data_IF_039164178149
#
_entry.id   IF_039164178149
#
_cell.length_a   1.000
_cell.length_b   1.000
_cell.length_c   1.000
_cell.angle_alpha   90.00
_cell.angle_beta   90.00
_cell.angle_gamma   90.00
#
_symmetry.space_group_name_H-M   'P 1'
#
loop_
_entity.id
_entity.type
_entity.pdbx_description
1 polymer ?
#
# COMPACT_ATOMS: atom_id res chain seq x y z
N UNK A 1 -20.26 -32.41 -22.59
CA UNK A 1 -21.50 -30.86 -22.89
C UNK A 1 -20.99 -29.51 -22.44
N UNK A 2 -19.81 -29.10 -22.66
CA UNK A 2 -19.33 -27.72 -21.81
C UNK A 2 -19.17 -26.69 -23.18
N UNK A 3 -19.01 -26.63 -24.51
CA UNK A 3 -19.43 -26.01 -25.59
C UNK A 3 -19.46 -24.19 -25.28
N UNK A 4 -20.23 -24.00 -24.37
CA UNK A 4 -20.91 -22.84 -24.64
C UNK A 4 -19.63 -21.80 -24.27
N UNK A 5 -19.63 -22.24 -22.64
CA UNK A 5 -18.25 -21.54 -21.97
C UNK A 5 -17.00 -21.53 -22.58
N UNK A 6 -16.65 -22.19 -23.35
CA UNK A 6 -15.22 -21.60 -24.21
C UNK A 6 -15.55 -20.57 -25.46
N UNK A 7 -16.60 -20.61 -25.78
CA UNK A 7 -17.32 -19.78 -26.85
C UNK A 7 -17.22 -18.33 -26.09
N UNK A 8 -17.65 -18.30 -25.19
CA UNK A 8 -17.70 -16.82 -23.85
C UNK A 8 -16.07 -16.83 -23.80
N UNK A 9 -15.58 -17.63 -23.22
CA UNK A 9 -13.75 -16.98 -22.94
C UNK A 9 -13.29 -16.45 -24.22
N UNK A 10 -13.30 -17.35 -25.55
CA UNK A 10 -13.03 -16.83 -26.32
C UNK A 10 -13.06 -15.20 -27.29
N UNK A 11 -14.65 -15.17 -26.69
CA UNK A 11 -15.53 -13.88 -27.07
C UNK A 11 -14.44 -12.79 -25.90
N UNK A 12 -14.27 -12.90 -24.43
CA UNK A 12 -13.92 -12.23 -23.47
C UNK A 12 -12.34 -11.70 -24.32
N UNK A 13 -11.59 -12.84 -24.78
CA UNK A 13 -9.72 -12.78 -25.21
C UNK A 13 -10.22 -11.93 -26.29
N UNK A 14 -11.13 -12.30 -27.15
CA UNK A 14 -11.30 -11.20 -28.17
C UNK A 14 -11.22 -9.54 -27.46
N UNK A 15 -12.23 -9.69 -26.67
CA UNK A 15 -12.69 -8.22 -26.41
C UNK A 15 -11.15 -7.47 -25.37
N UNK A 16 -10.92 -8.55 -24.82
CA UNK A 16 -9.54 -8.01 -24.13
C UNK A 16 -8.57 -7.56 -25.36
N UNK A 17 -8.27 -8.37 -26.01
CA UNK A 17 -7.34 -7.76 -27.23
C UNK A 17 -7.66 -6.46 -27.76
N UNK A 18 -8.82 -6.30 -28.34
CA UNK A 18 -9.44 -4.93 -28.42
C UNK A 18 -9.25 -3.97 -27.82
N UNK A 19 -9.15 -3.80 -26.90
CA UNK A 19 -8.93 -2.85 -25.23
C UNK A 19 -7.76 -2.77 -25.49
N UNK A 20 -6.61 -4.04 -25.70
CA UNK A 20 -5.11 -3.54 -25.66
C UNK A 20 -4.53 -2.66 -26.90
N UNK A 21 -5.61 -3.01 -28.32
CA UNK A 21 -5.42 -2.29 -29.12
C UNK A 21 -5.57 -0.75 -29.04
N UNK A 22 -6.88 -0.74 -28.64
CA UNK A 22 -7.56 1.02 -28.00
C UNK A 22 -6.44 1.91 -27.34
N UNK A 23 -6.00 1.41 -26.03
CA UNK A 23 -4.97 1.81 -25.41
C UNK A 23 -3.27 2.02 -25.74
N UNK A 24 -3.25 1.10 -26.30
CA UNK A 24 -1.89 1.21 -27.59
C UNK A 24 -2.26 2.29 -28.31
N UNK A 25 -3.43 2.85 -28.97
CA UNK A 25 -3.47 3.44 -29.76
C UNK A 25 -3.73 4.90 -29.17
N UNK A 26 -3.64 5.25 -27.78
CA UNK A 26 -3.97 6.34 -27.17
C UNK A 26 -2.99 6.52 -25.79
N UNK A 27 -1.79 5.64 -25.89
CA UNK A 27 -0.33 6.38 -25.95
C UNK A 27 0.36 7.24 -26.82
N UNK A 28 0.65 7.88 -25.98
CA UNK A 28 0.92 9.63 -27.04
C UNK A 28 2.18 8.88 -28.11
N UNK A 29 1.42 9.00 -29.45
CA UNK A 29 2.46 9.39 -30.94
C UNK A 29 3.10 11.02 -30.42
N UNK A 30 4.21 10.87 -29.29
CA UNK A 30 5.13 11.92 -29.34
C UNK A 30 6.32 11.73 -29.96
N UNK A 31 6.56 11.82 -31.05
CA UNK A 31 7.63 12.86 -31.65
C UNK A 31 7.96 11.99 -33.02
N UNK A 32 8.24 13.76 -33.96
CA UNK A 32 8.42 13.54 -35.34
C UNK A 32 6.62 13.99 -36.22
N UNK A 33 6.27 15.24 -35.81
CA UNK A 33 5.76 15.98 -36.97
C UNK A 33 5.27 17.04 -36.72
N UNK A 34 5.95 17.88 -36.71
CA UNK A 34 5.73 19.65 -36.67
C UNK A 34 6.92 20.83 -35.77
N UNK A 35 8.15 20.50 -36.48
CA UNK A 35 8.90 21.90 -36.99
C UNK A 35 8.94 21.96 -37.90
N UNK A 36 8.41 22.66 -39.07
CA UNK A 36 8.93 22.82 -39.82
C UNK A 36 8.10 24.20 -40.55
N UNK A 37 8.78 25.33 -40.96
CA UNK A 37 8.03 26.77 -41.03
C UNK A 37 7.26 27.50 -40.11
N UNK A 38 8.25 28.45 -39.51
CA UNK A 38 8.37 29.51 -39.83
C UNK A 38 9.21 29.88 -38.62
N UNK A 39 10.58 30.75 -39.34
CA UNK A 39 11.53 31.93 -39.09
C UNK A 39 12.45 32.19 -39.80
N UNK A 40 12.11 32.82 -40.95
CA UNK A 40 13.25 33.47 -41.81
C UNK A 40 12.77 34.89 -40.77
N UNK A 41 14.72 35.06 -40.08
CA UNK A 41 15.12 36.44 -40.20
C UNK A 41 16.27 36.51 -39.22
N UNK A 42 17.53 36.92 -39.94
CA UNK A 42 18.45 37.21 -39.24
C UNK A 42 20.47 36.72 -39.13
N UNK A 43 20.82 37.22 -39.70
CA UNK A 43 22.38 36.28 -39.55
C UNK A 43 23.01 35.53 -39.72
N UNK A 44 23.98 35.24 -41.08
CA UNK A 44 24.65 34.41 -41.58
C UNK A 44 26.24 35.56 -41.04
N UNK A 45 27.03 34.89 -40.36
CA UNK A 45 28.61 35.22 -40.47
C UNK A 45 29.22 34.21 -40.22
N UNK A 46 30.03 33.41 -41.58
CA UNK A 46 31.39 33.07 -41.21
C UNK A 46 31.37 31.59 -41.06
N UNK A 47 31.85 30.48 -42.19
CA UNK A 47 31.81 29.37 -42.53
C UNK A 47 33.96 29.49 -41.96
N UNK A 48 34.93 28.88 -42.13
CA UNK A 48 34.73 27.06 -42.64
C UNK A 48 35.68 26.13 -42.37
N UNK A 49 35.41 25.28 -42.56
CA UNK A 49 36.60 23.83 -42.67
C UNK A 49 36.35 22.61 -41.32
N UNK A 50 36.57 21.69 -42.09
CA UNK A 50 37.41 20.85 -42.81
C UNK A 50 37.36 19.03 -43.02
N UNK A 51 37.07 18.48 -43.92
CA UNK A 51 37.83 17.44 -44.42
C UNK A 51 37.97 16.08 -43.63
N UNK A 52 37.13 14.78 -44.13
CA UNK A 52 38.21 13.63 -44.21
C UNK A 52 38.28 12.64 -43.03
N UNK A 53 37.76 11.32 -42.26
CA UNK A 53 38.73 9.94 -43.11
C UNK A 53 38.34 9.10 -42.08
N UNK A 54 37.45 8.02 -43.06
CA UNK A 54 38.27 6.53 -42.60
C UNK A 54 37.44 5.56 -41.79
N UNK A 55 36.83 4.31 -42.37
CA UNK A 55 37.38 3.24 -42.51
C UNK A 55 36.40 2.17 -40.68
N UNK A 56 36.28 1.06 -41.33
CA UNK A 56 36.34 -0.54 -40.58
C UNK A 56 35.35 -0.63 -39.56
N UNK A 57 35.04 -2.12 -39.84
CA UNK A 57 35.34 -3.06 -40.40
C UNK A 57 33.79 -4.39 -39.93
N UNK A 58 33.97 -5.91 -40.89
CA UNK A 58 33.52 -6.32 -40.18
C UNK A 58 31.88 -7.24 -40.15
N UNK A 59 31.69 -8.34 -40.96
CA UNK A 59 30.62 -8.69 -41.51
C UNK A 59 30.61 -10.35 -40.90
N UNK A 60 29.29 -10.70 -40.48
CA UNK A 60 28.81 -12.04 -40.95
C UNK A 60 29.49 -13.81 -40.46
N UNK A 61 29.11 -14.29 -39.93
CA UNK A 61 27.98 -15.28 -40.65
C UNK A 61 26.86 -15.90 -39.64
N UNK A 62 25.29 -16.36 -40.58
CA UNK A 62 25.22 -17.99 -40.83
C UNK A 62 25.35 -18.68 -39.44
N UNK A 63 24.12 -19.42 -39.29
CA UNK A 63 22.95 -19.76 -40.40
C UNK A 63 22.62 -21.47 -39.32
N UNK A 64 20.71 -21.38 -39.19
CA UNK A 64 20.18 -22.71 -39.82
C UNK A 64 19.05 -22.66 -40.10
N UNK A 65 18.61 -23.15 -41.58
CA UNK A 65 17.52 -23.28 -41.82
C UNK A 65 16.91 -24.81 -41.99
N UNK A 66 15.20 -25.18 -42.09
CA UNK A 66 14.78 -26.17 -42.40
C UNK A 66 13.29 -26.66 -41.50
N UNK A 67 12.10 -27.02 -42.47
CA UNK A 67 11.58 -25.99 -43.92
C UNK A 67 10.13 -27.17 -43.35
N UNK A 68 9.26 -26.51 -43.83
CA UNK A 68 7.59 -26.95 -44.00
C UNK A 68 7.42 -28.17 -43.82
N UNK A 69 5.63 -28.46 -43.69
CA UNK A 69 4.81 -27.70 -44.78
C UNK A 69 2.98 -28.50 -44.00
N UNK A 70 1.54 -27.79 -44.94
CA UNK A 70 0.89 -28.19 -44.41
C UNK A 70 -0.28 -27.30 -43.62
N UNK A 71 -1.59 -26.44 -44.06
CA UNK A 71 -2.13 -26.31 -44.87
C UNK A 71 -2.80 -25.34 -44.60
N UNK A 72 -3.34 -24.57 -45.67
CA UNK A 72 -4.24 -23.18 -46.04
C UNK A 72 -5.51 -23.96 -45.66
N UNK A 73 -6.36 -23.25 -44.70
CA UNK A 73 -7.58 -23.17 -44.33
C UNK A 73 -8.26 -21.73 -44.32
N UNK A 74 -8.95 -21.25 -45.09
CA UNK A 74 -9.33 -20.01 -45.34
C UNK A 74 -10.60 -19.82 -44.50
N UNK A 75 -10.49 -19.37 -43.40
CA UNK A 75 -12.04 -19.27 -42.15
C UNK A 75 -12.41 -17.44 -42.99
N UNK A 76 -13.69 -17.47 -42.95
CA UNK A 76 -14.60 -16.06 -43.84
C UNK A 76 -14.19 -14.93 -42.80
N UNK A 77 -14.38 -14.26 -43.70
CA UNK A 77 -14.08 -12.48 -43.43
C UNK A 77 -14.79 -12.03 -43.07
N UNK A 78 -16.36 -12.70 -42.83
CA UNK A 78 -17.80 -12.27 -42.26
C UNK A 78 -17.82 -12.71 -41.12
N UNK A 79 -17.02 -12.92 -39.90
CA UNK A 79 -16.95 -12.56 -38.79
C UNK A 79 -16.51 -11.65 -37.85
N UNK A 80 -15.55 -10.76 -38.99
CA UNK A 80 -14.27 -9.27 -38.72
C UNK A 80 -15.53 -8.25 -38.81
N UNK A 81 -16.96 -8.25 -39.54
CA UNK A 81 -17.80 -7.03 -39.63
C UNK A 81 -18.95 -6.93 -38.86
N UNK A 82 -18.98 -8.23 -37.96
CA UNK A 82 -20.07 -8.09 -36.22
C UNK A 82 -19.37 -7.18 -35.82
N UNK A 83 -18.27 -7.53 -35.54
CA UNK A 83 -17.82 -6.75 -34.34
C UNK A 83 -17.21 -5.11 -34.46
N UNK A 84 -16.78 -5.15 -35.25
CA UNK A 84 -16.77 -3.81 -35.99
C UNK A 84 -17.90 -2.56 -35.95
N UNK A 85 -18.91 -3.37 -36.44
CA UNK A 85 -20.59 -3.07 -36.32
C UNK A 85 -20.67 -2.10 -34.94
N UNK A 86 -19.69 -2.47 -34.18
CA UNK A 86 -20.96 -2.91 -32.67
C UNK A 86 -19.59 -1.76 -32.51
N UNK A 87 -18.64 -1.33 -32.48
CA UNK A 87 -17.63 -0.13 -31.96
C UNK A 87 -18.01 0.95 -32.97
N UNK A 88 -18.65 0.98 -34.00
CA UNK A 88 -19.00 2.18 -34.68
C UNK A 88 -20.02 2.76 -34.37
N UNK A 89 -21.03 2.54 -33.24
CA UNK A 89 -22.06 3.01 -32.58
C UNK A 89 -21.70 3.11 -31.30
N UNK A 90 -19.95 3.28 -31.00
CA UNK A 90 -19.50 3.78 -29.89
C UNK A 90 -18.86 5.11 -30.01
N UNK A 91 -18.70 5.96 -30.89
CA UNK A 91 -18.43 7.27 -31.12
C UNK A 91 -19.85 8.56 -30.24
N UNK A 92 -19.83 8.59 -29.99
CA UNK A 92 -20.84 9.97 -29.09
C UNK A 92 -20.47 10.30 -27.92
N UNK A 93 -19.74 11.20 -28.15
CA UNK A 93 -19.80 12.53 -26.64
C UNK A 93 -18.95 11.43 -25.48
N UNK A 94 -18.00 12.37 -25.15
CA UNK A 94 -17.20 12.34 -23.38
C UNK A 94 -17.73 11.54 -22.18
N UNK A 95 -18.27 10.11 -22.48
CA UNK A 95 -18.25 9.81 -21.43
C UNK A 95 -17.25 8.28 -21.46
N UNK A 96 -16.73 8.29 -20.14
CA UNK A 96 -15.65 7.04 -19.73
C UNK A 96 -16.18 5.94 -20.17
N UNK A 97 -16.43 5.30 -20.85
CA UNK A 97 -16.98 3.71 -21.85
C UNK A 97 -16.39 3.21 -20.64
N UNK A 98 -15.00 3.04 -21.36
CA UNK A 98 -14.10 2.35 -19.98
C UNK A 98 -14.48 2.19 -19.05
N UNK A 99 -14.84 2.92 -17.90
CA UNK A 99 -15.71 2.86 -16.63
C UNK A 99 -16.28 2.38 -16.78
N UNK A 100 -17.17 2.94 -17.85
CA UNK A 100 -19.08 2.22 -18.02
C UNK A 100 -18.81 0.94 -18.15
N UNK A 101 -17.97 -0.17 -19.03
CA UNK A 101 -18.36 -1.18 -19.21
C UNK A 101 -16.85 -2.28 -18.07
N UNK A 102 -15.82 -1.52 -17.24
CA UNK A 102 -15.11 -1.90 -16.12
C UNK A 102 -15.94 -2.92 -15.61
N UNK A 103 -17.08 -2.82 -14.96
CA UNK A 103 -17.53 -3.62 -13.18
C UNK A 103 -18.12 -5.12 -14.27
N UNK A 104 -18.72 -4.88 -15.30
CA UNK A 104 -18.93 -6.14 -16.67
C UNK A 104 -17.72 -7.22 -16.44
N UNK A 105 -16.76 -6.14 -17.12
CA UNK A 105 -15.13 -7.06 -18.20
C UNK A 105 -14.75 -7.48 -16.92
N UNK A 106 -14.45 -7.14 -15.78
CA UNK A 106 -14.37 -7.42 -14.41
C UNK A 106 -15.23 -8.33 -13.76
N UNK A 107 -16.26 -8.64 -14.06
CA UNK A 107 -17.58 -9.82 -13.35
C UNK A 107 -17.07 -11.09 -14.02
N UNK A 108 -16.77 -10.87 -15.79
CA UNK A 108 -16.55 -12.16 -16.33
C UNK A 108 -15.16 -12.66 -16.51
N UNK A 109 -14.53 -11.75 -16.02
CA UNK A 109 -13.23 -12.52 -15.63
C UNK A 109 -13.00 -12.97 -14.35
N UNK A 110 -13.60 -13.03 -13.29
CA UNK A 110 -13.96 -13.25 -11.96
C UNK A 110 -14.68 -14.58 -12.42
N UNK A 111 -15.97 -14.88 -13.53
CA UNK A 111 -17.12 -16.02 -13.73
C UNK A 111 -15.67 -16.28 -14.28
N UNK A 112 -14.79 -16.47 -14.92
CA UNK A 112 -13.67 -17.59 -15.70
C UNK A 112 -12.80 -17.97 -14.77
N UNK A 113 -11.79 -17.18 -13.56
CA UNK A 113 -11.47 -17.07 -12.13
C UNK A 113 -12.09 -18.49 -12.28
N UNK A 114 -13.46 -18.29 -10.97
CA UNK A 114 -14.05 -19.59 -10.18
C UNK A 114 -14.38 -20.66 -11.31
N UNK A 115 -14.71 -20.43 -12.71
CA UNK A 115 -14.80 -21.88 -13.31
C UNK A 115 -13.98 -21.96 -13.77
N UNK A 116 -12.46 -21.73 -13.58
CA UNK A 116 -11.33 -22.32 -13.62
C UNK A 116 -11.48 -23.41 -12.32
N UNK A 117 -11.47 -22.18 -11.33
CA UNK A 117 -10.93 -22.89 -9.98
C UNK A 117 -11.82 -24.22 -9.26
N UNK A 118 -13.18 -24.25 -9.66
CA UNK A 118 -14.04 -25.66 -9.76
C UNK A 118 -13.99 -26.89 -10.24
N UNK A 119 -12.77 -26.35 -11.36
CA UNK A 119 -11.93 -28.17 -11.93
C UNK A 119 -10.89 -28.62 -11.01
N UNK A 120 -10.61 -27.85 -10.49
CA UNK A 120 -8.39 -28.00 -9.59
C UNK A 120 -9.57 -28.30 -8.58
N UNK A 121 -9.04 -29.83 -7.71
CA UNK A 121 -9.26 -29.77 -6.62
C UNK A 121 -8.26 -29.55 -5.25
N UNK A 122 -7.81 -28.75 -6.15
CA UNK A 122 -6.36 -27.99 -5.01
C UNK A 122 -6.37 -26.20 -4.48
N UNK A 123 -5.88 -26.25 -3.56
CA UNK A 123 -6.07 -24.75 -3.81
C UNK A 123 -5.39 -23.86 -4.53
N UNK A 124 -4.92 -24.25 -5.47
CA UNK A 124 -3.74 -23.78 -6.52
C UNK A 124 -4.36 -23.43 -7.42
N UNK A 125 -4.18 -21.79 -7.99
CA UNK A 125 -4.55 -21.43 -9.12
C UNK A 125 -4.42 -21.94 -10.47
N UNK A 126 -5.23 -21.93 -10.91
CA UNK A 126 -5.42 -22.85 -12.48
C UNK A 126 -4.65 -22.63 -13.12
N UNK A 127 -3.77 -23.25 -13.58
CA UNK A 127 -2.50 -23.07 -14.70
C UNK A 127 -2.94 -21.99 -16.38
N UNK A 128 -4.29 -22.94 -16.25
CA UNK A 128 -4.96 -22.11 -17.62
C UNK A 128 -5.36 -21.05 -17.23
N UNK A 129 -5.75 -20.40 -15.93
CA UNK A 129 -6.04 -18.79 -15.74
C UNK A 129 -4.71 -18.17 -15.17
N UNK A 130 -3.67 -18.69 -14.93
CA UNK A 130 -2.70 -17.55 -14.91
C UNK A 130 -1.95 -17.53 -16.34
N UNK A 131 -2.11 -18.24 -17.22
CA UNK A 131 -1.72 -17.90 -18.07
C UNK A 131 -2.29 -16.88 -19.12
N UNK A 132 -3.85 -16.89 -19.07
CA UNK A 132 -4.50 -15.64 -19.28
C UNK A 132 -4.09 -14.45 -18.62
N UNK A 133 -4.10 -14.54 -17.52
CA UNK A 133 -3.94 -13.04 -16.57
C UNK A 133 -2.23 -12.79 -17.19
N UNK A 134 -1.09 -13.79 -17.05
CA UNK A 134 0.03 -13.15 -18.17
C UNK A 134 -0.26 -12.89 -19.59
N UNK A 135 -1.00 -13.38 -20.42
CA UNK A 135 -1.68 -12.86 -21.59
C UNK A 135 -1.96 -11.56 -21.80
N UNK A 136 -2.59 -10.99 -20.68
CA UNK A 136 -3.51 -10.04 -20.63
C UNK A 136 -3.13 -8.72 -19.45
N UNK A 137 -1.93 -9.13 -19.51
CA UNK A 137 -1.48 -8.52 -18.18
C UNK A 137 -1.61 -6.86 -18.13
N UNK A 138 -1.10 -6.45 -19.44
CA UNK A 138 -1.61 -5.03 -19.72
C UNK A 138 -2.46 -4.25 -19.47
N UNK A 139 -3.62 -4.79 -20.33
CA UNK A 139 -4.99 -4.33 -19.76
C UNK A 139 -5.39 -4.85 -18.61
N UNK A 140 -4.95 -5.95 -17.75
CA UNK A 140 -5.43 -5.96 -16.07
C UNK A 140 -5.13 -5.14 -15.66
N UNK A 141 -3.65 -4.63 -16.20
CA UNK A 141 -3.02 -3.46 -15.54
C UNK A 141 -3.55 -1.97 -15.19
N UNK A 142 -3.57 -1.90 -16.40
CA UNK A 142 -5.11 -0.32 -17.14
C UNK A 142 -5.97 -0.03 -16.40
N UNK A 143 -6.93 -1.60 -16.44
CA UNK A 143 -8.03 -1.36 -15.38
C UNK A 143 -7.53 -1.12 -13.97
N UNK A 144 -6.72 -1.71 -13.32
CA UNK A 144 -6.43 -1.80 -11.65
C UNK A 144 -5.96 -0.13 -11.89
N UNK A 145 -5.21 0.22 -12.84
CA UNK A 145 -4.62 1.90 -12.43
C UNK A 145 -5.85 2.48 -12.51
N UNK A 146 -6.91 2.59 -13.25
CA UNK A 146 -8.26 3.17 -13.07
C UNK A 146 -8.93 2.62 -12.29
N UNK A 147 -9.00 1.94 -11.24
CA UNK A 147 -9.62 1.72 -10.18
C UNK A 147 -9.30 0.46 -9.36
N UNK A 148 -8.72 0.98 -8.20
CA UNK A 148 -7.70 -0.21 -7.50
C UNK A 148 -8.96 -1.44 -6.84
N UNK A 149 -10.10 -0.77 -6.50
CA UNK A 149 -11.17 -1.51 -5.97
C UNK A 149 -11.52 -2.97 -6.77
N UNK A 150 -11.28 -2.73 -7.88
CA UNK A 150 -11.66 -3.91 -8.41
C UNK A 150 -10.69 -5.18 -8.26
N UNK A 151 -9.28 -4.99 -7.62
CA UNK A 151 -9.28 -6.01 -6.79
C UNK A 151 -9.57 -6.80 -6.07
N UNK A 152 -10.29 -5.94 -4.91
CA UNK A 152 -10.89 -6.67 -3.87
C UNK A 152 -12.42 -7.08 -4.52
N UNK A 153 -12.99 -6.35 -5.40
CA UNK A 153 -14.31 -6.54 -5.80
C UNK A 153 -14.36 -7.93 -7.03
N UNK A 154 -13.60 -7.84 -7.49
CA UNK A 154 -13.12 -8.88 -8.76
C UNK A 154 -12.27 -9.73 -8.63
N UNK A 155 -11.35 -9.30 -8.30
CA UNK A 155 -9.72 -9.78 -8.80
C UNK A 155 -9.08 -10.72 -7.66
N UNK A 156 -10.28 -11.14 -6.70
CA UNK A 156 -9.77 -11.87 -5.33
C UNK A 156 -8.71 -12.86 -5.40
N UNK A 157 -9.05 -13.23 -7.24
CA UNK A 157 -7.36 -14.12 -7.25
C UNK A 157 -6.28 -14.26 -7.16
N UNK A 158 -5.57 -12.25 -7.57
CA UNK A 158 -4.84 -12.15 -6.84
C UNK A 158 -4.41 -12.01 -5.64
N UNK A 159 -5.04 -12.00 -4.38
CA UNK A 159 -4.86 -12.11 -3.32
C UNK A 159 -4.77 -13.63 -2.59
N UNK A 160 -4.94 -14.77 -3.50
CA UNK A 160 -4.65 -15.86 -3.33
C UNK A 160 -3.59 -16.29 -4.27
N UNK A 161 -3.18 -15.79 -5.15
CA UNK A 161 -1.98 -15.52 -5.39
C UNK A 161 -1.00 -14.75 -5.81
N UNK A 162 0.44 -14.82 -5.03
CA UNK A 162 1.62 -13.73 -4.49
C UNK A 162 1.99 -13.27 -5.98
N UNK A 163 2.41 -14.54 -6.60
CA UNK A 163 3.11 -14.30 -7.75
C UNK A 163 2.76 -13.23 -9.07
N UNK A 164 0.98 -13.33 -8.70
CA UNK A 164 0.22 -12.74 -10.00
C UNK A 164 -0.15 -11.32 -9.07
N UNK A 165 -0.11 -11.06 -7.90
CA UNK A 165 -0.33 -9.87 -6.87
C UNK A 165 1.06 -9.31 -7.08
N UNK A 166 2.45 -9.55 -7.18
CA UNK A 166 3.92 -8.96 -7.29
C UNK A 166 3.26 -7.97 -8.82
N UNK A 167 2.63 -8.65 -9.68
CA UNK A 167 2.79 -7.49 -10.78
C UNK A 167 1.62 -6.76 -10.85
N UNK A 168 1.04 -6.34 -10.27
CA UNK A 168 0.43 -5.93 -9.96
C UNK A 168 0.25 -4.75 -8.46
N UNK A 169 1.56 -5.26 -7.81
CA UNK A 169 1.63 -4.44 -6.05
C UNK A 169 1.87 -2.89 -6.66
N UNK A 170 3.04 -2.74 -7.41
CA UNK A 170 3.69 -1.56 -7.85
C UNK A 170 2.39 -0.65 -8.66
N UNK A 171 1.23 -0.68 -9.22
CA UNK A 171 0.36 0.18 -9.18
C UNK A 171 -0.09 0.56 -8.32
N UNK A 172 -1.00 -0.34 -7.10
CA UNK A 172 -1.68 -0.05 -5.83
C UNK A 172 -0.49 0.88 -4.99
N UNK A 173 0.84 0.78 -4.84
CA UNK A 173 2.04 1.28 -4.50
C UNK A 173 2.10 2.70 -5.27
N UNK A 174 2.54 3.03 -6.34
CA UNK A 174 2.41 3.99 -7.09
C UNK A 174 0.93 5.07 -7.44
N UNK A 175 -0.28 4.29 -7.39
CA UNK A 175 -1.28 5.05 -6.48
C UNK A 175 -0.97 6.31 -5.76
N UNK A 176 -0.31 6.00 -5.35
CA UNK A 176 0.27 7.49 -3.98
C UNK A 176 1.69 8.12 -4.41
N UNK A 177 1.94 8.01 -5.49
CA UNK A 177 2.73 8.64 -5.90
C UNK A 177 3.11 9.73 -7.21
N UNK A 178 2.33 8.94 -8.55
CA UNK A 178 2.20 10.04 -9.42
C UNK A 178 0.78 10.36 -9.21
N UNK A 179 1.28 12.33 -9.31
CA UNK A 179 0.95 13.37 -9.46
C UNK A 179 -0.36 13.46 -10.91
N UNK A 180 -1.68 12.81 -10.94
CA UNK A 180 -2.47 13.20 -11.72
C UNK A 180 -2.65 14.69 -11.06
N UNK A 181 -2.52 15.58 -12.39
CA UNK A 181 -3.34 16.71 -12.33
C UNK A 181 -5.00 16.89 -11.97
N UNK A 182 -5.20 17.40 -10.91
CA UNK A 182 -6.28 17.45 -10.24
C UNK A 182 -7.68 16.12 -9.78
N UNK A 183 -7.41 15.64 -8.63
CA UNK A 183 -8.24 14.89 -7.89
C UNK A 183 -8.75 15.78 -6.27
N UNK A 184 -8.15 16.68 -6.32
CA UNK A 184 -8.53 17.00 -5.01
C UNK A 184 -9.35 18.46 -4.25
N UNK A 185 -9.87 18.98 -5.81
CA UNK A 185 -11.03 19.89 -5.57
C UNK A 185 -12.13 19.40 -5.31
N UNK A 186 -13.02 18.16 -5.59
CA UNK A 186 -13.71 17.75 -5.81
C UNK A 186 -14.27 17.29 -3.79
N UNK A 187 -13.07 16.25 -3.45
CA UNK A 187 -13.52 15.53 -2.47
C UNK A 187 -13.91 16.53 -1.35
N UNK A 188 -13.34 17.71 -1.03
CA UNK A 188 -13.40 18.46 -0.05
C UNK A 188 -14.50 19.22 -0.30
N UNK A 189 -15.36 19.36 -1.07
CA UNK A 189 -16.85 20.10 -1.15
C UNK A 189 -18.27 19.32 -1.11
N UNK A 190 -18.39 20.20 0.42
CA UNK A 190 -19.95 19.13 1.38
C UNK A 190 -21.30 19.01 -0.01
N UNK A 191 -21.59 18.01 -0.01
CA UNK A 191 -23.12 17.98 -1.20
C UNK A 191 -23.85 18.68 -0.68
N UNK A 192 -23.97 18.74 1.08
CA UNK A 192 -25.08 19.44 2.01
C UNK A 192 -24.26 20.36 3.08
N UNK A 193 -24.99 21.16 3.62
CA UNK A 193 -24.46 21.49 4.68
C UNK A 193 -24.36 21.12 5.96
N UNK A 194 -25.46 19.95 6.05
CA UNK A 194 -25.26 18.97 6.89
C UNK A 194 -23.89 17.92 6.48
N UNK A 195 -23.34 18.19 5.96
CA UNK A 195 -22.35 17.25 5.74
C UNK A 195 -21.08 17.89 6.17
N UNK A 196 -21.24 19.27 6.58
CA UNK A 196 -20.09 19.81 7.24
C UNK A 196 -19.39 19.47 8.76
N UNK A 197 -18.27 18.55 8.71
CA UNK A 197 -18.52 18.94 10.24
C UNK A 197 -17.65 20.11 10.77
N UNK A 198 -18.56 20.58 11.76
CA UNK A 198 -18.32 21.52 12.62
C UNK A 198 -17.45 21.45 13.58
N UNK A 199 -16.43 21.71 14.03
CA UNK A 199 -15.08 21.42 15.12
C UNK A 199 -14.61 22.43 16.01
N UNK A 200 -15.05 22.34 17.17
CA UNK A 200 -14.62 23.67 18.13
C UNK A 200 -12.60 23.35 18.04
N UNK A 201 -12.31 24.25 17.47
CA UNK A 201 -10.42 24.47 17.90
C UNK A 201 -9.96 24.74 18.90
N UNK A 202 -10.02 24.78 20.07
CA UNK A 202 -9.95 24.60 21.58
C UNK A 202 -10.10 23.43 21.93
N UNK A 203 -11.06 22.57 21.45
CA UNK A 203 -11.15 21.28 22.09
C UNK A 203 -11.21 20.28 20.86
N UNK A 204 -10.06 20.43 19.91
CA UNK A 204 -10.26 20.07 18.94
C UNK A 204 -9.80 18.44 18.72
N UNK A 205 -9.38 18.09 19.34
CA UNK A 205 -9.69 16.52 19.81
C UNK A 205 -11.00 15.92 20.49
N UNK A 206 -11.60 16.28 21.43
CA UNK A 206 -13.17 15.60 21.96
C UNK A 206 -13.98 16.34 21.01
N UNK A 207 -13.71 17.41 20.01
CA UNK A 207 -14.88 17.70 19.42
C UNK A 207 -15.12 16.94 17.96
N UNK A 208 -13.77 16.77 17.44
CA UNK A 208 -13.48 15.94 16.46
C UNK A 208 -14.08 14.47 16.90
N UNK A 209 -13.22 13.52 18.15
CA UNK A 209 -13.68 12.41 18.32
C UNK A 209 -15.46 12.05 18.56
N UNK A 210 -15.83 13.11 18.84
CA UNK A 210 -17.34 13.13 19.39
C UNK A 210 -18.18 12.99 17.85
N UNK A 211 -16.97 13.68 16.54
CA UNK A 211 -18.36 13.62 15.45
C UNK A 211 -18.11 12.86 14.97
N UNK A 212 -16.72 12.24 14.99
CA UNK A 212 -16.30 11.10 13.77
C UNK A 212 -16.74 10.33 13.77
N UNK A 213 -16.29 9.51 15.70
CA UNK A 213 -17.41 8.40 15.93
C UNK A 213 -19.00 8.36 15.60
N UNK A 214 -19.75 9.00 15.38
CA UNK A 214 -20.94 9.34 15.27
C UNK A 214 -21.25 9.28 13.61
N UNK A 215 -20.60 9.76 13.41
CA UNK A 215 -21.05 9.66 11.38
C UNK A 215 -20.70 8.56 10.75
N UNK A 216 -21.42 8.50 9.82
CA UNK A 216 -20.95 6.93 8.86
C UNK A 216 -19.28 7.03 7.85
N UNK A 217 -18.89 5.60 8.41
CA UNK A 217 -18.56 6.00 7.88
C UNK A 217 -18.01 5.97 5.66
N UNK A 218 -19.11 5.69 5.35
CA UNK A 218 -19.45 5.92 4.09
C UNK A 218 -19.91 7.15 3.49
N UNK A 219 -20.25 8.14 4.59
CA UNK A 219 -20.49 9.51 4.23
C UNK A 219 -19.08 10.32 4.16
N UNK A 220 -18.21 9.49 5.11
CA UNK A 220 -16.52 10.67 5.34
C UNK A 220 -15.90 10.18 3.99
N UNK A 221 -16.12 8.57 3.65
CA UNK A 221 -15.62 8.60 2.44
C UNK A 221 -15.68 9.34 1.29
N UNK A 222 -17.18 9.51 0.84
CA UNK A 222 -18.10 10.00 -0.65
C UNK A 222 -16.64 12.19 -0.41
N UNK A 223 -16.70 12.23 0.73
CA UNK A 223 -16.04 13.12 1.19
C UNK A 223 -16.18 13.97 2.48
N UNK A 224 -14.89 15.04 2.67
CA UNK A 224 -14.78 15.51 3.32
C UNK A 224 -14.11 16.83 4.06
N UNK A 225 -15.66 17.59 4.23
CA UNK A 225 -15.48 18.91 4.66
C UNK A 225 -15.61 18.98 5.77
N UNK A 226 -15.07 20.18 6.16
CA UNK A 226 -14.61 20.69 8.02
C UNK A 226 -14.91 21.96 7.89
N UNK A 227 -15.53 22.61 8.90
CA UNK A 227 -15.42 23.95 9.28
C UNK A 227 -15.14 24.23 10.83
N UNK A 228 -13.96 25.17 11.35
CA UNK A 228 -14.00 25.63 12.56
C UNK A 228 -15.12 26.23 12.71
N UNK A 229 -15.30 26.18 14.16
CA UNK A 229 -16.77 27.01 14.64
C UNK A 229 -16.50 28.41 15.36
N UNK A 230 -17.31 29.67 14.27
CA UNK A 230 -16.95 30.99 14.40
C UNK A 230 -15.65 31.23 13.60
N UNK A 231 -15.51 30.08 12.55
CA UNK A 231 -14.31 30.63 11.39
C UNK A 231 -15.26 30.66 10.09
N UNK A 232 -14.09 31.59 9.31
CA UNK A 232 -15.12 31.58 8.02
C UNK A 232 -14.71 30.60 6.99
N UNK A 233 -13.19 29.91 7.00
CA UNK A 233 -12.54 28.92 6.55
C UNK A 233 -13.29 27.83 6.24
N UNK A 234 -13.08 27.48 5.04
CA UNK A 234 -13.72 25.85 4.36
C UNK A 234 -12.34 25.50 3.33
N UNK A 235 -12.62 24.05 3.15
CA UNK A 235 -11.93 23.62 2.04
C UNK A 235 -10.66 22.72 2.48
N UNK A 236 -9.75 22.11 1.40
CA UNK A 236 -8.55 21.58 1.57
C UNK A 236 -7.74 22.20 2.45
N UNK A 237 -7.70 23.27 2.51
CA UNK A 237 -6.77 24.18 3.35
C UNK A 237 -7.36 23.63 5.07
N UNK A 238 -8.16 23.92 5.04
CA UNK A 238 -8.82 23.43 6.30
C UNK A 238 -8.72 22.02 7.14
N UNK A 239 -9.20 21.21 5.94
CA UNK A 239 -8.88 19.72 5.90
C UNK A 239 -7.74 19.08 6.42
N UNK A 240 -6.31 19.33 5.52
CA UNK A 240 -5.10 19.75 5.92
C UNK A 240 -4.95 19.87 7.31
N UNK A 241 -4.94 21.63 7.27
CA UNK A 241 -4.52 21.93 8.96
C UNK A 241 -5.47 20.77 9.73
N UNK A 242 -6.39 20.20 9.59
CA UNK A 242 -7.53 19.72 10.96
C UNK A 242 -6.78 18.20 10.91
N UNK A 243 -6.02 17.62 9.60
CA UNK A 243 -5.22 16.74 10.64
C UNK A 243 -3.86 16.99 10.83
N UNK A 244 -3.47 17.80 10.59
CA UNK A 244 -1.77 18.35 10.75
C UNK A 244 -2.04 18.32 12.31
N UNK A 245 -3.13 19.12 12.51
CA UNK A 245 -3.10 19.76 14.47
C UNK A 245 -3.78 18.21 15.12
N UNK A 246 -4.73 17.37 14.81
CA UNK A 246 -5.56 16.62 15.00
C UNK A 246 -4.17 15.52 15.52
N UNK A 247 -3.42 14.91 14.44
CA UNK A 247 -2.58 13.86 14.70
C UNK A 247 -1.22 14.12 15.76
N UNK A 248 -1.17 15.65 16.14
CA UNK A 248 -0.65 16.15 17.22
C UNK A 248 -0.99 15.59 18.45
N UNK A 249 -2.31 16.15 18.10
CA UNK A 249 -2.96 16.19 19.77
C UNK A 249 -3.33 14.46 19.93
N UNK A 250 -3.65 13.79 19.08
CA UNK A 250 -3.72 12.14 19.30
C UNK A 250 -2.42 11.52 20.41
N UNK A 251 -1.09 12.37 20.35
CA UNK A 251 -0.07 11.63 20.61
C UNK A 251 0.37 12.37 21.95
N UNK A 252 -0.81 13.56 22.24
CA UNK A 252 -0.03 14.14 23.68
C UNK A 252 -0.80 13.68 24.49
N UNK A 253 0.68 13.58 25.18
CA UNK A 253 0.69 12.77 27.05
C UNK A 253 -0.22 12.67 27.98
N UNK A 254 -1.12 13.97 27.84
CA UNK A 254 -2.05 14.58 28.55
C UNK A 254 -3.56 13.22 28.64
N UNK A 255 -3.25 12.40 27.38
CA UNK A 255 -4.69 11.63 27.02
C UNK A 255 -4.11 10.16 27.40
N UNK A 256 -3.14 9.92 27.87
CA UNK A 256 -2.23 8.39 28.06
C UNK A 256 -2.32 7.31 27.10
N UNK A 257 -2.19 7.77 25.77
CA UNK A 257 -2.64 7.01 24.44
C UNK A 257 -1.24 6.49 24.40
N UNK A 258 -0.23 7.41 23.80
CA UNK A 258 0.76 6.86 22.96
C UNK A 258 1.82 7.15 23.90
N UNK A 259 2.92 6.51 24.07
CA UNK A 259 4.27 7.21 24.89
C UNK A 259 5.21 6.92 23.89
N UNK A 260 6.32 8.15 24.13
CA UNK A 260 7.65 8.07 22.83
C UNK A 260 8.72 6.31 23.26
N UNK A 261 8.75 6.34 22.35
CA UNK A 261 9.94 5.42 22.31
C UNK A 261 11.16 5.67 22.96
N UNK A 262 12.09 5.00 22.82
CA UNK A 262 13.28 5.22 23.67
C UNK A 262 14.67 5.82 22.72
N UNK A 263 14.22 5.48 21.40
CA UNK A 263 15.20 6.83 20.59
C UNK A 263 14.31 8.51 20.75
N UNK A 264 13.28 8.58 21.21
CA UNK A 264 12.99 9.86 21.24
C UNK A 264 12.35 10.44 20.02
N UNK A 265 11.98 9.68 19.31
CA UNK A 265 11.51 10.17 17.52
C UNK A 265 10.34 9.68 16.90
N UNK A 266 9.85 8.05 17.52
CA UNK A 266 8.64 7.43 17.41
C UNK A 266 7.79 7.53 18.73
N UNK A 267 6.60 6.55 17.85
CA UNK A 267 5.32 6.74 19.00
C UNK A 267 5.34 5.35 18.75
N UNK A 268 4.27 4.68 20.09
CA UNK A 268 3.68 3.69 20.26
C UNK A 268 2.56 3.65 21.24
N UNK A 269 1.48 2.71 21.73
CA UNK A 269 0.63 2.42 22.32
C UNK A 269 0.53 2.43 23.63
N UNK A 270 0.38 2.96 24.20
CA UNK A 270 0.49 3.53 25.99
C UNK A 270 0.47 1.46 26.66
N UNK A 271 0.75 0.77 27.40
CA UNK A 271 0.56 0.09 28.01
C UNK A 271 -0.66 0.08 29.34
N UNK A 272 -0.42 1.83 29.40
CA UNK A 272 -0.69 2.03 30.84
C UNK A 272 -2.00 2.97 30.49
N UNK A 273 -2.23 3.08 29.50
CA UNK A 273 -3.27 3.82 28.87
C UNK A 273 -4.65 3.28 29.02
N UNK A 274 -5.19 2.39 30.26
CA UNK A 274 -6.15 1.98 30.92
C UNK A 274 -6.70 3.40 32.29
N UNK A 275 -5.18 4.07 32.07
CA UNK A 275 -5.45 5.07 33.12
C UNK A 275 -6.43 6.14 32.91
N UNK A 276 -6.86 6.17 31.41
CA UNK A 276 -7.94 6.83 30.81
C UNK A 276 -9.24 6.16 30.66
N UNK A 277 -10.59 5.83 30.95
CA UNK A 277 -11.29 5.13 31.17
C UNK A 277 -12.17 4.88 29.47
N UNK A 278 -11.51 6.41 28.99
CA UNK A 278 -12.47 6.12 27.43
C UNK A 278 -11.01 5.79 26.63
N UNK A 279 -10.07 5.36 26.82
CA UNK A 279 -8.62 4.84 25.99
C UNK A 279 -9.08 4.24 24.71
N UNK A 280 -9.72 3.34 24.72
CA UNK A 280 -10.46 2.06 23.64
C UNK A 280 -11.12 2.87 22.67
N UNK A 281 -11.45 4.30 23.29
CA UNK A 281 -12.37 4.41 22.23
C UNK A 281 -12.06 5.39 21.28
N UNK A 282 -11.03 5.88 22.33
CA UNK A 282 -10.01 7.09 21.31
C UNK A 282 -8.89 6.18 20.44
N UNK A 283 -8.14 5.26 20.76
CA UNK A 283 -7.53 4.35 19.51
C UNK A 283 -8.76 4.26 18.77
N UNK A 284 -9.64 3.83 19.23
CA UNK A 284 -10.52 3.41 17.74
C UNK A 284 -10.62 4.48 17.04
N UNK A 285 -10.63 6.12 17.39
CA UNK A 285 -11.02 7.28 17.05
C UNK A 285 -9.53 7.51 16.12
N UNK A 286 -8.42 6.95 16.62
CA UNK A 286 -6.80 7.43 16.14
C UNK A 286 -6.99 6.92 15.09
N UNK A 287 -7.09 5.68 15.48
CA UNK A 287 -7.63 4.06 13.79
C UNK A 287 -8.54 5.20 12.65
N UNK A 288 -9.22 5.43 13.27
CA UNK A 288 -10.75 6.26 11.98
C UNK A 288 -9.71 7.34 11.30
N UNK A 289 -9.18 8.44 12.17
CA UNK A 289 -8.21 9.06 11.36
C UNK A 289 -7.24 8.80 10.87
N UNK A 290 -6.29 8.10 11.02
CA UNK A 290 -5.48 7.37 10.27
C UNK A 290 -5.83 6.79 8.96
N UNK A 291 -7.00 5.88 9.58
CA UNK A 291 -7.81 5.50 8.12
C UNK A 291 -8.32 6.20 6.58
N UNK A 292 -8.76 7.37 7.47
CA UNK A 292 -9.31 8.94 6.86
C UNK A 292 -7.79 9.23 5.94
N UNK A 293 -6.96 9.94 6.68
CA UNK A 293 -6.52 10.55 6.38
C UNK A 293 -5.27 9.50 5.02
N UNK A 294 -5.10 8.25 5.15
CA UNK A 294 -4.97 6.95 3.60
C UNK A 294 -5.73 7.40 2.66
N UNK A 295 -7.42 7.05 3.05
CA UNK A 295 -8.16 7.29 2.08
C UNK A 295 -8.26 8.51 1.14
N UNK A 296 -8.31 9.69 1.78
CA UNK A 296 -8.22 10.94 1.51
C UNK A 296 -7.05 11.58 0.84
N UNK A 297 -5.74 10.54 1.17
CA UNK A 297 -4.02 11.15 0.82
C UNK A 297 -3.89 12.06 1.64
N UNK A 298 -4.44 12.62 2.45
CA UNK A 298 -3.72 13.04 3.48
C UNK A 298 -2.58 12.85 4.51
N UNK A 299 -1.48 13.46 3.91
CA UNK A 299 0.00 13.36 5.02
C UNK A 299 -0.72 13.99 6.23
N UNK A 300 0.47 13.36 7.23
CA UNK A 300 0.25 13.27 8.68
C UNK A 300 1.78 13.35 8.83
N UNK A 301 2.02 14.27 10.41
CA UNK A 301 3.59 14.50 10.71
C UNK A 301 3.86 13.67 11.80
N UNK A 302 3.66 12.59 11.78
CA UNK A 302 3.35 11.42 12.83
C UNK A 302 4.18 10.27 12.31
N UNK A 303 5.01 9.91 13.14
CA UNK A 303 5.92 8.73 13.20
C UNK A 303 5.56 7.30 14.23
N UNK A 304 5.62 6.43 14.06
CA UNK A 304 5.20 5.22 14.87
C UNK A 304 6.06 4.23 14.81
N UNK A 305 6.40 3.29 15.98
CA UNK A 305 7.52 2.14 15.81
C UNK A 305 7.06 1.46 15.14
N UNK A 306 8.24 0.83 14.22
CA UNK A 306 8.76 -0.28 13.51
C UNK A 306 7.05 -1.89 13.58
N UNK A 307 7.46 -2.09 15.47
CA UNK A 307 6.57 -2.82 16.00
C UNK A 307 4.92 -2.63 15.67
N UNK A 308 4.38 -1.19 15.45
CA UNK A 308 3.37 -0.76 16.22
C UNK A 308 2.56 -0.68 14.41
N UNK A 309 3.38 -0.24 13.34
CA UNK A 309 3.37 -0.40 12.18
C UNK A 309 3.31 -1.96 11.37
N UNK A 310 4.04 -2.99 12.40
CA UNK A 310 3.68 -4.64 12.00
C UNK A 310 2.53 -4.60 12.28
N UNK A 311 2.13 -4.60 13.46
CA UNK A 311 0.39 -4.75 14.52
C UNK A 311 -0.38 -4.03 13.38
N UNK A 312 0.05 -3.29 12.64
CA UNK A 312 -1.70 -2.70 11.63
C UNK A 312 -1.68 -3.39 10.57
N UNK A 313 -0.50 -4.21 9.68
CA UNK A 313 -0.43 -5.62 8.73
C UNK A 313 -0.43 -6.41 9.23
N UNK A 314 -0.51 -6.75 10.56
CA UNK A 314 -0.79 -8.54 10.70
C UNK A 314 0.74 -8.98 10.98
N UNK A 315 1.80 -8.33 10.39
CA UNK A 315 2.93 -9.34 10.58
C UNK A 315 3.43 -9.37 11.59
N UNK A 316 3.68 -10.88 12.29
CA UNK A 316 4.25 -10.99 13.18
C UNK A 316 5.86 -10.03 14.03
N UNK A 317 5.80 -9.25 15.40
CA UNK A 317 7.11 -8.43 15.70
C UNK A 317 7.97 -9.73 15.87
N UNK A 318 9.45 -9.20 15.72
CA UNK A 318 10.57 -9.92 16.12
C UNK A 318 11.18 -9.28 17.55
N UNK A 319 12.16 -10.09 18.03
CA UNK A 319 12.70 -9.45 19.23
C UNK A 319 14.13 -7.81 18.71
N UNK A 320 14.64 -7.84 17.14
CA UNK A 320 14.74 -6.91 16.89
C UNK A 320 14.22 -5.26 17.11
N UNK A 321 13.16 -5.65 16.88
CA UNK A 321 11.87 -4.25 17.14
C UNK A 321 11.96 -4.19 18.66
N UNK A 322 12.19 -4.80 19.88
CA UNK A 322 12.11 -4.69 20.90
C UNK A 322 13.00 -3.62 21.49
N UNK A 323 14.05 -3.06 19.91
CA UNK A 323 14.96 -1.93 20.49
C UNK A 323 14.68 -0.45 20.55
N UNK A 324 12.98 -0.23 19.91
CA UNK A 324 12.58 1.16 19.73
C UNK A 324 11.70 1.18 20.96
N UNK A 325 11.99 0.04 21.90
CA UNK A 325 11.08 0.60 23.67
C UNK A 325 12.38 0.32 24.28
N UNK A 326 12.80 -0.71 24.28
CA UNK A 326 14.44 -1.01 25.55
C UNK A 326 15.20 -1.27 24.62
N UNK A 327 16.12 -0.55 24.10
CA UNK A 327 17.42 -0.83 23.76
C UNK A 327 17.77 -1.92 24.40
N UNK A 328 17.97 -1.99 25.70
CA UNK A 328 19.14 -2.73 26.89
C UNK A 328 18.47 -3.66 26.92
N UNK A 329 17.35 -4.07 26.84
CA UNK A 329 16.37 -5.62 27.06
C UNK A 329 16.79 -6.28 25.46
N UNK A 330 17.00 -5.20 24.32
CA UNK A 330 16.83 -6.14 22.77
C UNK A 330 18.41 -6.33 22.76
N UNK A 331 19.14 -5.93 23.56
CA UNK A 331 20.71 -6.31 23.74
C UNK A 331 20.64 -7.12 24.38
N UNK A 332 20.52 -7.91 25.16
CA UNK A 332 20.02 -9.04 26.02
C UNK A 332 19.63 -9.83 25.55
N UNK A 333 18.47 -9.89 24.96
CA UNK A 333 17.90 -10.49 24.11
C UNK A 333 18.83 -11.13 23.02
N UNK A 334 19.76 -10.35 22.19
CA UNK A 334 20.53 -10.72 21.26
C UNK A 334 21.36 -11.67 21.89
N UNK A 335 22.15 -10.88 22.93
CA UNK A 335 23.32 -11.87 23.36
C UNK A 335 23.10 -13.04 23.93
N UNK A 336 21.53 -13.54 24.17
CA UNK A 336 21.19 -15.01 24.87
C UNK A 336 21.49 -15.62 23.35
N UNK A 337 20.43 -14.83 22.16
CA UNK A 337 20.98 -15.55 21.33
C UNK A 337 22.17 -16.17 20.15
N UNK A 338 22.83 -15.07 20.47
CA UNK A 338 24.20 -15.07 20.03
C UNK A 338 25.17 -16.24 20.60
N UNK A 339 25.16 -16.43 22.18
CA UNK A 339 25.99 -17.68 23.02
C UNK A 339 25.36 -18.69 23.78
N UNK A 340 26.10 -19.28 24.02
CA UNK A 340 25.60 -20.76 24.54
C UNK A 340 25.54 -20.81 25.70
N UNK A 341 23.88 -20.53 26.15
CA UNK A 341 23.30 -20.32 27.43
C UNK A 341 23.52 -21.97 28.07
N UNK A 342 23.79 -22.87 28.13
CA UNK A 342 23.44 -23.88 28.80
C UNK A 342 24.71 -23.69 30.12
N UNK A 343 25.73 -23.43 30.05
CA UNK A 343 26.78 -23.13 30.88
C UNK A 343 26.98 -21.56 31.68
N UNK A 344 26.11 -20.88 31.22
CA UNK A 344 26.29 -19.39 31.60
C UNK A 344 25.53 -19.43 33.11
N UNK A 345 24.59 -20.23 33.55
CA UNK A 345 23.61 -20.46 34.83
C UNK A 345 22.83 -18.96 35.37
N UNK A 346 22.20 -19.08 34.31
CA UNK A 346 21.04 -17.66 33.95
C UNK A 346 20.08 -18.01 34.62
N UNK A 347 19.91 -19.00 35.18
CA UNK A 347 18.62 -20.05 35.92
C UNK A 347 17.01 -18.65 34.99
N UNK A 348 17.10 -19.38 33.52
CA UNK A 348 16.18 -18.49 33.29
C UNK A 348 14.63 -19.38 33.19
N UNK A 349 13.79 -19.16 33.21
CA UNK A 349 12.33 -19.93 32.77
C UNK A 349 11.32 -19.14 32.19
N UNK A 350 10.30 -19.64 31.19
CA UNK A 350 9.34 -19.15 30.52
C UNK A 350 8.76 -17.87 31.51
N UNK A 351 8.99 -17.29 32.08
CA UNK A 351 8.51 -16.31 32.72
C UNK A 351 9.26 -14.85 32.95
N UNK A 352 8.83 -14.14 32.88
CA UNK A 352 9.41 -12.45 32.77
C UNK A 352 8.64 -11.86 33.93
N UNK A 353 9.31 -10.69 34.70
CA UNK A 353 9.12 -10.00 35.58
C UNK A 353 8.57 -8.31 34.76
N UNK A 354 7.02 -8.03 35.45
CA UNK A 354 6.58 -7.03 34.28
C UNK A 354 6.62 -5.72 35.68
N UNK A 355 7.07 -4.78 35.44
CA UNK A 355 5.90 -3.40 36.36
C UNK A 355 4.66 -3.61 35.43
N UNK A 356 3.86 -3.89 36.43
CA UNK A 356 1.91 -3.43 36.45
C UNK A 356 1.83 -1.89 37.62
N UNK A 357 1.66 -0.80 37.16
CA UNK A 357 1.66 0.10 37.82
C UNK A 357 2.65 0.73 39.11
N UNK A 358 3.75 -0.20 39.49
CA UNK A 358 4.74 -0.07 40.40
C UNK A 358 4.67 -1.19 40.91
N UNK A 359 3.90 -2.29 41.21
CA UNK A 359 4.32 -3.16 41.03
C UNK A 359 4.92 -4.46 40.57
N UNK A 360 5.84 -4.46 40.92
CA UNK A 360 6.90 -5.90 39.87
C UNK A 360 5.26 -7.66 40.17
N UNK A 361 4.95 -7.97 38.64
CA UNK A 361 4.71 -9.16 38.44
C UNK A 361 5.35 -10.11 37.88
N UNK A 362 5.28 -11.33 38.21
CA UNK A 362 5.82 -12.32 37.15
C UNK A 362 4.76 -12.98 36.27
N UNK A 363 5.08 -12.82 35.27
CA UNK A 363 4.06 -13.11 34.05
C UNK A 363 4.35 -14.43 33.43
N UNK A 364 3.90 -15.37 33.25
CA UNK A 364 4.15 -16.89 32.24
C UNK A 364 3.89 -16.26 30.84
N UNK A 365 5.08 -16.67 30.21
CA UNK A 365 5.02 -16.76 28.43
C UNK A 365 3.97 -18.10 27.94
N UNK A 366 3.95 -19.09 28.67
CA UNK A 366 3.18 -19.54 28.00
C UNK A 366 2.96 -20.54 29.34
N UNK A 367 1.95 -21.78 29.15
CA UNK A 367 1.42 -22.15 30.25
C UNK A 367 2.28 -22.84 31.13
N UNK A 368 2.57 -23.23 32.55
CA UNK A 368 3.14 -23.39 33.13
C UNK A 368 5.24 -23.19 33.09
N UNK A 369 5.11 -22.05 32.47
CA UNK A 369 6.29 -21.52 31.77
C UNK A 369 7.47 -21.57 33.36
N UNK A 370 6.99 -20.69 34.31
CA UNK A 370 7.56 -20.95 35.17
C UNK A 370 8.60 -21.95 35.77
N UNK A 371 7.91 -23.34 35.27
CA UNK A 371 8.72 -24.87 35.84
C UNK A 371 9.57 -25.23 34.31
N UNK A 372 9.37 -24.01 33.42
CA UNK A 372 10.25 -24.46 31.87
C UNK A 372 11.45 -24.17 32.16
N UNK A 373 12.50 -24.35 32.28
CA UNK A 373 13.64 -23.52 31.94
C UNK A 373 14.35 -23.37 30.85
N UNK A 374 14.61 -22.17 30.25
CA UNK A 374 15.50 -21.86 28.92
C UNK A 374 16.90 -22.73 28.55
N UNK A 375 16.67 -23.46 27.45
CA UNK A 375 18.42 -23.96 26.97
C UNK A 375 18.54 -23.49 25.95
N UNK A 376 19.31 -24.04 25.52
CA UNK A 376 19.74 -23.50 24.11
C UNK A 376 19.03 -24.39 23.07
N UNK A 377 18.37 -25.41 23.07
CA UNK A 377 17.01 -25.56 22.10
C UNK A 377 15.99 -24.62 22.00
N UNK A 378 15.76 -24.15 23.08
CA UNK A 378 14.51 -23.19 23.10
C UNK A 378 14.76 -21.89 23.65
N UNK A 379 15.74 -21.36 23.78
CA UNK A 379 16.02 -20.01 23.50
C UNK A 379 15.67 -19.04 22.78
N UNK A 380 15.15 -19.27 21.62
CA UNK A 380 14.63 -18.87 20.31
C UNK A 380 12.99 -18.33 20.51
N UNK A 381 12.47 -19.70 21.17
CA UNK A 381 10.99 -19.70 21.76
C UNK A 381 11.08 -18.57 22.16
N UNK A 382 11.54 -18.40 23.33
CA UNK A 382 11.96 -17.57 24.16
C UNK A 382 11.99 -16.00 24.23
N UNK A 383 12.89 -15.85 23.69
CA UNK A 383 12.76 -14.60 22.34
C UNK A 383 11.65 -13.97 22.13
N UNK A 384 11.24 -15.07 21.16
CA UNK A 384 9.83 -14.96 20.63
C UNK A 384 8.62 -14.40 21.50
N UNK A 385 8.61 -15.30 22.75
CA UNK A 385 7.57 -15.05 23.67
C UNK A 385 7.41 -14.37 24.42
N UNK A 386 8.43 -13.07 24.92
CA UNK A 386 9.17 -12.17 25.45
C UNK A 386 9.05 -11.24 24.35
N UNK A 387 9.38 -10.91 22.86
CA UNK A 387 8.94 -9.97 22.44
C UNK A 387 7.08 -9.71 22.30
N UNK A 388 6.55 -11.17 22.17
CA UNK A 388 5.24 -11.23 21.65
C UNK A 388 4.36 -10.25 23.59
N UNK A 389 4.69 -10.69 24.33
CA UNK A 389 4.36 -10.03 25.54
C UNK A 389 4.35 -8.63 25.66
N UNK A 390 5.94 -8.13 25.32
CA UNK A 390 6.54 -7.06 25.48
C UNK A 390 5.76 -5.57 24.74
N UNK A 391 5.90 -6.44 23.45
CA UNK A 391 4.89 -5.66 22.39
C UNK A 391 4.10 -6.10 21.72
N UNK A 392 3.38 -7.11 22.17
CA UNK A 392 1.58 -7.46 21.37
C UNK A 392 -0.03 -7.43 22.95
N UNK A 393 1.10 -8.03 23.67
CA UNK A 393 0.17 -9.05 24.83
C UNK A 393 0.03 -7.43 25.93
N UNK A 394 0.34 -6.96 26.09
CA UNK A 394 0.28 -5.56 27.02
C UNK A 394 -0.58 -4.49 26.51
N UNK A 395 -0.45 -4.66 25.06
CA UNK A 395 -1.23 -3.57 24.01
C UNK A 395 -2.19 -3.93 23.69
N UNK A 396 -2.61 -5.24 23.28
CA UNK A 396 -4.11 -6.08 22.48
C UNK A 396 -5.21 -5.25 21.78
N UNK A 397 -5.85 -4.79 23.82
CA UNK A 397 -7.02 -4.11 23.36
C UNK A 397 -7.05 -3.17 22.67
N UNK A 398 -5.62 -1.65 22.75
CA UNK A 398 -5.70 -0.58 22.62
C UNK A 398 -5.41 -1.10 20.62
N UNK A 399 -4.46 -1.83 20.39
CA UNK A 399 -3.76 -2.50 18.87
C UNK A 399 -5.80 -2.74 18.12
N UNK A 400 -6.41 -3.73 18.86
CA UNK A 400 -7.59 -4.06 18.18
C UNK A 400 -8.60 -2.70 18.57
N UNK A 401 -8.61 -1.93 19.24
CA UNK A 401 -9.75 -0.75 18.95
C UNK A 401 -9.29 0.15 17.60
N UNK A 402 -7.69 0.17 17.64
CA UNK A 402 -7.16 0.80 16.49
C UNK A 402 -7.63 0.34 15.47
N UNK A 403 -8.01 -0.87 14.84
CA UNK A 403 -7.56 -1.57 13.93
C UNK A 403 -9.10 -1.47 13.52
N UNK A 404 -9.73 -1.41 14.41
CA UNK A 404 -11.41 -1.34 14.39
C UNK A 404 -11.80 -0.38 13.68
N UNK A 405 -10.91 1.00 14.12
CA UNK A 405 -11.71 2.04 13.83
C UNK A 405 -10.82 2.23 12.09
N UNK A 406 -9.55 2.05 11.70
CA UNK A 406 -9.06 2.33 10.56
C UNK A 406 -9.55 1.25 9.33
N UNK A 407 -10.01 -0.04 9.73
CA UNK A 407 -10.10 -0.54 8.58
C UNK A 407 -11.53 -0.49 8.49
N UNK A 408 -12.42 0.53 9.39
CA UNK A 408 -13.48 1.32 8.20
C UNK A 408 -13.28 1.98 7.09
N UNK A 409 -12.69 1.95 7.21
CA UNK A 409 -11.81 3.22 5.86
C UNK A 409 -10.84 2.37 4.72
N UNK A 410 -10.08 1.42 5.67
CA UNK A 410 -8.66 0.92 4.52
C UNK A 410 -9.07 -1.02 4.90
N UNK A 411 -9.54 -1.52 3.79
CA UNK A 411 -9.69 -3.30 4.15
C UNK A 411 -8.01 -3.99 4.42
N UNK A 412 -8.15 -4.64 5.08
CA UNK A 412 -7.09 -5.71 6.20
C UNK A 412 -6.23 -5.92 4.79
N UNK A 413 -7.04 -6.46 3.60
CA UNK A 413 -6.45 -6.92 2.34
C UNK A 413 -5.68 -6.30 1.72
N UNK A 414 -5.99 -4.88 1.94
CA UNK A 414 -5.20 -3.59 1.09
C UNK A 414 -3.70 -3.51 1.60
N UNK A 415 -4.36 -2.84 3.18
CA UNK A 415 -2.84 -2.48 3.96
C UNK A 415 -2.11 -3.53 4.05
N UNK A 416 -2.30 -4.76 4.08
CA UNK A 416 -1.03 -6.03 4.15
C UNK A 416 -0.66 -6.53 2.61
N UNK A 417 -0.94 -5.66 1.65
CA UNK A 417 0.20 -5.46 0.49
C UNK A 417 1.45 -4.59 0.40
N UNK A 418 1.61 -3.83 2.09
CA UNK A 418 3.14 -2.70 1.95
C UNK A 418 3.43 -3.55 3.43
N UNK A 419 4.66 -3.19 3.05
CA UNK A 419 5.67 -3.85 4.42
C UNK A 419 5.90 -2.69 5.39
N UNK A 420 6.52 -2.33 6.92
CA UNK A 420 6.29 -1.78 7.62
C UNK A 420 6.85 -0.69 6.97
N UNK A 421 7.64 -0.32 5.93
CA UNK A 421 8.52 1.70 5.95
C UNK A 421 7.57 1.61 4.54
N UNK A 422 7.28 1.09 3.96
CA UNK A 422 6.18 1.98 2.76
C UNK A 422 4.90 2.04 3.27
N UNK A 423 4.11 1.49 4.78
CA UNK A 423 3.17 2.15 4.96
C UNK A 423 3.53 3.25 5.88
N UNK A 424 5.01 3.47 6.61
CA UNK A 424 4.88 4.60 7.21
C UNK A 424 4.84 6.36 6.16
N UNK A 425 6.01 5.63 4.66
CA UNK A 425 6.01 6.61 3.71
C UNK A 425 4.50 7.24 3.46
N UNK A 426 3.33 6.05 3.03
CA UNK A 426 1.72 6.35 3.07
C UNK A 426 1.63 7.28 3.78
N UNK A 427 1.88 7.41 4.86
CA UNK A 427 1.28 8.00 6.28
C UNK A 427 2.20 9.48 5.67
N UNK A 428 2.95 9.47 6.01
CA UNK A 428 3.79 10.46 6.46
C UNK A 428 4.42 11.51 5.20
N UNK A 429 4.37 10.00 3.69
CA UNK A 429 5.62 11.12 2.63
C UNK A 429 6.66 10.55 2.85
N UNK A 430 6.81 10.49 1.10
CA UNK A 430 8.18 10.37 0.31
C UNK A 430 8.99 11.83 1.05
N UNK A 431 10.11 12.09 1.82
CA UNK A 431 10.73 13.02 2.58
C UNK A 431 11.81 13.00 1.20
N UNK A 432 12.31 14.68 0.98
CA UNK A 432 13.41 14.49 -0.09
C UNK A 432 14.67 14.56 0.88
N UNK A 433 15.51 13.81 0.49
CA UNK A 433 16.94 13.94 1.37
C UNK A 433 18.09 14.97 0.58
N UNK A 434 18.59 15.55 1.14
CA UNK A 434 19.69 16.09 0.86
C UNK A 434 21.11 15.00 0.61
N UNK A 435 21.38 15.22 -0.23
CA UNK A 435 22.45 13.97 -0.28
C UNK A 435 23.88 14.54 0.48
N UNK A 436 23.88 15.74 0.01
CA UNK A 436 25.27 16.91 0.47
C UNK A 436 25.28 17.15 1.23
N UNK A 437 24.48 17.40 2.06
CA UNK A 437 24.09 17.66 3.64
C UNK A 437 24.67 16.38 4.57
N UNK A 438 23.70 15.33 3.91
CA UNK A 438 24.28 13.93 4.72
C UNK A 438 25.74 13.44 4.53
N UNK A 439 26.26 13.60 3.09
CA UNK A 439 27.90 13.49 2.78
C UNK A 439 28.51 14.83 4.27
N UNK A 440 28.20 15.75 3.83
CA UNK A 440 28.75 16.67 5.36
C UNK A 440 28.83 16.67 6.83
N UNK A 441 27.53 15.87 7.00
CA UNK A 441 27.29 15.12 8.28
C UNK A 441 27.34 13.70 8.55
N UNK A 442 28.48 12.98 7.58
CA UNK A 442 28.54 11.79 8.12
C UNK A 442 30.10 11.66 8.42
N UNK A 443 29.93 10.65 9.76
CA UNK A 443 31.18 10.01 10.57
C UNK A 443 31.46 8.71 10.23
N UNK A 444 32.81 8.43 9.97
CA UNK A 444 33.10 7.40 9.36
C UNK A 444 34.27 6.67 10.38
N UNK A 445 33.60 5.40 10.91
CA UNK A 445 34.66 4.82 12.01
C UNK A 445 35.19 3.24 11.55
N UNK A 446 36.52 3.84 11.51
CA UNK A 446 37.67 2.29 10.28
C UNK A 446 37.49 2.38 8.93
N UNK A 447 37.02 3.55 8.34
CA UNK A 447 37.14 3.88 7.19
C UNK A 447 37.52 5.19 6.92
N UNK A 448 38.23 5.92 6.07
CA UNK A 448 38.33 7.23 5.36
C UNK A 448 36.90 7.31 4.11
N UNK A 449 36.98 8.82 4.32
CA UNK A 449 36.18 9.32 3.69
C UNK A 449 36.22 8.72 1.70
N UNK A 450 37.44 8.82 1.45
CA UNK A 450 38.13 8.50 0.13
C UNK A 450 38.34 7.30 -0.73
#
# INVERSE_FOLDING_TARGET
>A
MFQPAESLWQLLEDWLNLLQVEFDQKSPRQSMANLSEKDNESQQAENPKTMNTTNSSNASPQQQKAVNQYSDVNCSKDKLQVSEGILKHMSLEDQDVIGATLPRICGVVQAFYITCSCHTQSEITSPRFIEFVCKHNKVLKALVQRNTTVIFDHFHFLLECPELMSQFIHIIKLQNISDDENPSEVLHIPATDEDILIINRERIFDSSCDRVLKENPDKLKKGLALKFDGEEGMGQGVVREWFDVLSKEILNPDYALFTQSADGSTFQPNSNSAINPDHLNYFRFAGQILGLCLYHKQLINVYFTRSFYKHILGIPVNYTDVASIDPDYAKNLQWILDHDIDNIGLDLTFSVETDVFGVMQEVELKPGGRKITVTEENKTEYAQLVTELRMTRAIQPQINSFLSGFHQYIPQSLIQMFDEYELELMLSGIPEIDISDWENHTEYNGYDRQ
#
